data_IF_562214511373
#
_entry.id   IF_562214511373
#
_cell.length_a   1.000
_cell.length_b   1.000
_cell.length_c   1.000
_cell.angle_alpha   90.00
_cell.angle_beta   90.00
_cell.angle_gamma   90.00
#
_symmetry.space_group_name_H-M   'P 1'
#
loop_
_entity.id
_entity.type
_entity.pdbx_description
1 polymer ?
#
# COMPACT_ATOMS: atom_id res chain seq x y z
N UNK A 1 11.70 -5.32 37.47
CA UNK A 1 12.08 -4.17 37.29
C UNK A 1 11.65 -4.37 36.17
N UNK A 2 10.85 -2.71 35.65
CA UNK A 2 11.21 -2.66 34.14
C UNK A 2 12.03 -2.52 33.69
N UNK A 3 12.46 -2.45 32.69
CA UNK A 3 13.70 -1.85 31.90
C UNK A 3 13.11 -0.70 31.06
N UNK A 4 13.63 0.19 31.30
CA UNK A 4 13.47 1.72 31.23
C UNK A 4 12.94 1.96 29.35
N UNK A 5 12.54 2.57 28.73
CA UNK A 5 12.28 2.84 27.54
C UNK A 5 13.76 3.31 26.69
N UNK A 6 14.58 4.03 27.31
CA UNK A 6 15.63 4.89 26.66
C UNK A 6 16.79 3.61 26.49
N UNK A 7 16.78 2.10 27.46
CA UNK A 7 17.47 1.15 27.00
C UNK A 7 17.37 0.20 25.90
N UNK A 8 15.62 -0.04 25.60
CA UNK A 8 15.30 -0.73 24.54
C UNK A 8 15.52 0.47 23.21
N UNK A 9 15.16 1.74 23.34
CA UNK A 9 15.93 2.33 22.33
C UNK A 9 17.32 2.18 21.79
N UNK A 10 18.02 2.33 23.06
CA UNK A 10 19.49 2.53 22.51
C UNK A 10 20.02 1.00 22.02
N UNK A 11 19.35 -0.29 22.56
CA UNK A 11 19.80 -1.35 22.28
C UNK A 11 19.62 -1.77 20.70
N UNK A 12 18.05 -1.37 20.04
CA UNK A 12 17.92 -1.15 18.89
C UNK A 12 18.54 -0.72 17.98
N UNK A 13 18.87 0.64 18.60
CA UNK A 13 19.97 1.44 17.36
C UNK A 13 21.43 0.67 17.30
N UNK A 14 21.88 0.09 18.38
CA UNK A 14 23.13 -0.83 18.30
C UNK A 14 22.43 -1.93 17.64
N UNK A 15 21.34 -2.49 17.47
CA UNK A 15 21.51 -3.55 16.78
C UNK A 15 21.64 -3.57 14.95
N UNK A 16 21.15 -2.29 14.90
CA UNK A 16 20.44 -1.49 13.65
C UNK A 16 22.14 -1.33 12.90
N UNK A 17 23.23 -0.93 13.92
CA UNK A 17 24.58 -0.49 13.20
C UNK A 17 24.93 -1.48 13.33
N UNK A 18 24.82 -2.47 14.32
CA UNK A 18 25.92 -4.25 13.86
C UNK A 18 25.64 -4.90 12.81
N UNK A 19 24.06 -4.75 12.45
CA UNK A 19 23.58 -5.31 11.16
C UNK A 19 24.20 -4.52 9.84
N UNK A 20 23.79 -2.97 10.22
CA UNK A 20 24.99 -1.88 9.03
C UNK A 20 25.94 -2.10 8.67
N UNK A 21 27.33 -2.11 10.09
CA UNK A 21 28.41 -2.70 9.90
C UNK A 21 28.64 -4.65 10.02
N UNK A 22 27.99 -5.35 9.42
CA UNK A 22 27.94 -6.36 8.69
C UNK A 22 27.70 -6.74 7.53
N UNK A 23 26.55 -5.90 7.24
CA UNK A 23 26.46 -5.50 5.39
C UNK A 23 27.16 -4.72 4.59
N UNK A 24 27.99 -3.97 5.69
CA UNK A 24 29.27 -2.71 4.66
C UNK A 24 30.24 -3.76 4.74
N UNK A 25 31.08 -4.71 5.52
CA UNK A 25 31.70 -5.72 5.05
C UNK A 25 31.43 -6.89 3.77
N UNK A 26 30.49 -7.07 2.79
CA UNK A 26 29.47 -7.59 2.15
C UNK A 26 29.22 -6.77 1.02
N UNK A 27 29.33 -5.70 1.27
CA UNK A 27 29.17 -4.69 -0.16
C UNK A 27 30.07 -4.14 -0.79
N UNK A 28 30.67 -4.72 -2.11
CA UNK A 28 32.02 -4.33 -2.87
C UNK A 28 31.60 -3.35 -3.58
N UNK A 29 31.85 -1.93 -2.99
CA UNK A 29 31.91 -0.19 -3.09
C UNK A 29 32.52 -0.16 -4.69
N UNK A 30 31.67 0.06 -6.24
CA UNK A 30 32.37 0.71 -7.80
C UNK A 30 31.75 1.97 -7.23
N UNK A 31 32.94 2.69 -7.11
CA UNK A 31 32.69 4.19 -7.21
C UNK A 31 32.39 4.78 -8.49
N UNK A 32 31.05 5.62 -8.68
CA UNK A 32 31.37 6.15 -10.46
C UNK A 32 31.80 7.57 -10.35
N UNK A 33 32.81 7.66 -11.33
CA UNK A 33 33.23 8.94 -11.46
C UNK A 33 32.31 10.00 -12.05
N UNK A 34 32.28 11.06 -11.63
CA UNK A 34 31.62 12.56 -11.95
C UNK A 34 32.03 13.00 -12.56
N UNK A 35 30.84 12.90 -13.90
CA UNK A 35 31.06 13.62 -14.87
C UNK A 35 29.57 14.91 -14.53
N UNK A 36 30.68 16.33 -14.09
CA UNK A 36 28.96 17.27 -14.24
C UNK A 36 28.68 17.71 -15.56
N UNK A 37 28.03 17.18 -16.49
CA UNK A 37 27.15 17.81 -17.18
C UNK A 37 25.64 17.29 -17.67
N UNK A 38 24.83 17.89 -17.08
CA UNK A 38 23.55 18.41 -17.76
C UNK A 38 22.50 18.56 -16.36
N UNK A 39 22.29 19.57 -16.26
CA UNK A 39 21.02 20.68 -15.99
C UNK A 39 20.58 21.33 -17.22
N UNK A 40 19.86 20.62 -17.79
CA UNK A 40 18.90 21.11 -18.85
C UNK A 40 17.65 20.70 -19.17
N UNK A 41 16.70 21.79 -18.85
CA UNK A 41 15.07 21.71 -19.58
C UNK A 41 13.92 21.13 -18.66
N UNK A 42 13.38 21.32 -18.16
CA UNK A 42 11.94 21.19 -17.39
C UNK A 42 10.99 21.50 -19.34
N UNK A 43 10.94 20.69 -19.37
CA UNK A 43 9.14 20.45 -20.87
C UNK A 43 8.21 19.58 -19.68
N UNK A 44 7.20 20.67 -19.68
CA UNK A 44 5.93 20.45 -18.98
C UNK A 44 5.36 19.40 -20.44
N UNK A 45 5.55 17.97 -20.23
CA UNK A 45 4.06 17.28 -20.56
C UNK A 45 2.98 17.31 -19.72
N UNK A 46 1.88 17.76 -21.74
CA UNK A 46 0.94 18.03 -21.63
C UNK A 46 0.29 16.20 -20.93
N UNK A 47 -0.66 16.78 -20.15
CA UNK A 47 -1.25 15.14 -19.93
C UNK A 47 -2.22 14.49 -20.85
N UNK A 48 -2.18 13.60 -21.14
CA UNK A 48 -3.05 12.75 -22.41
C UNK A 48 -4.11 12.69 -22.19
N UNK A 49 -5.47 12.68 -22.23
CA UNK A 49 -6.36 12.01 -22.45
C UNK A 49 -7.01 11.46 -21.43
N UNK A 50 -7.88 11.82 -20.25
CA UNK A 50 -8.99 11.18 -19.64
C UNK A 50 -9.85 10.13 -20.90
N UNK A 51 -9.82 9.14 -20.19
CA UNK A 51 -10.61 7.63 -20.50
C UNK A 51 -11.35 7.82 -19.07
N UNK A 52 -12.58 8.35 -18.95
CA UNK A 52 -12.79 7.82 -17.18
C UNK A 52 -14.24 9.46 -17.65
N UNK A 53 -15.05 9.22 -16.86
CA UNK A 53 -16.33 10.54 -16.84
C UNK A 53 -15.99 11.43 -15.67
N UNK A 54 -16.19 12.34 -16.07
CA UNK A 54 -15.92 13.71 -14.90
C UNK A 54 -15.81 13.20 -13.67
N UNK A 55 -14.56 13.15 -12.63
CA UNK A 55 -14.78 12.09 -11.64
C UNK A 55 -13.44 13.29 -10.22
N UNK A 56 -14.23 15.07 -10.48
CA UNK A 56 -12.96 15.85 -9.95
C UNK A 56 -13.01 15.73 -8.49
N UNK A 57 -13.98 15.07 -7.88
CA UNK A 57 -13.91 14.66 -6.56
C UNK A 57 -13.01 13.46 -6.06
N UNK A 58 -13.50 12.68 -6.74
CA UNK A 58 -12.82 11.39 -6.73
C UNK A 58 -11.20 11.48 -6.98
N UNK A 59 -10.56 12.59 -8.07
CA UNK A 59 -9.37 12.72 -8.69
C UNK A 59 -8.49 13.55 -7.70
N UNK A 60 -9.51 13.65 -6.88
CA UNK A 60 -8.45 14.97 -6.23
C UNK A 60 -7.94 14.52 -5.12
N UNK A 61 -8.73 13.25 -4.33
CA UNK A 61 -8.83 12.60 -2.97
C UNK A 61 -8.01 11.58 -2.89
N UNK A 62 -7.70 10.95 -4.28
CA UNK A 62 -7.06 9.55 -4.70
C UNK A 62 -5.57 9.87 -5.34
N UNK A 63 -5.05 8.50 -5.17
CA UNK A 63 -3.96 8.00 -6.21
C UNK A 63 -4.38 7.04 -7.38
N UNK A 64 -3.98 7.09 -8.28
CA UNK A 64 -4.72 6.28 -9.81
C UNK A 64 -3.74 5.19 -9.77
N UNK A 65 -3.53 4.08 -9.04
CA UNK A 65 -2.58 2.83 -9.08
C UNK A 65 -2.94 2.33 -10.51
N UNK A 66 -3.53 2.71 -11.68
CA UNK A 66 -3.60 1.79 -12.54
C UNK A 66 -3.22 2.94 -13.57
N UNK A 67 -3.34 4.17 -13.68
CA UNK A 67 -2.09 5.73 -14.22
C UNK A 67 -0.58 5.24 -14.11
N UNK A 68 -0.45 5.22 -12.91
CA UNK A 68 1.08 5.21 -12.39
C UNK A 68 1.25 3.58 -12.99
N UNK A 69 1.14 2.48 -12.68
CA UNK A 69 1.48 1.21 -13.56
C UNK A 69 1.53 1.89 -15.04
N UNK A 70 1.30 2.83 -15.74
CA UNK A 70 1.09 3.14 -17.45
C UNK A 70 2.26 3.80 -17.52
N UNK A 71 2.02 4.92 -16.52
CA UNK A 71 3.52 6.43 -16.44
C UNK A 71 4.78 5.25 -16.20
N UNK A 72 4.68 3.90 -15.68
CA UNK A 72 6.38 3.73 -15.47
C UNK A 72 6.27 3.74 -13.47
N UNK A 73 5.69 4.13 -12.97
CA UNK A 73 6.18 5.19 -11.77
C UNK A 73 5.38 4.19 -10.32
N UNK A 74 5.33 2.98 -10.52
CA UNK A 74 5.52 1.96 -9.76
C UNK A 74 6.65 0.59 -9.65
N UNK A 75 6.88 0.36 -8.20
CA UNK A 75 7.62 -0.74 -8.25
C UNK A 75 7.10 -1.94 -8.82
N UNK A 76 8.17 -3.10 -8.86
CA UNK A 76 7.38 -4.29 -9.35
C UNK A 76 7.07 -4.99 -7.99
N UNK A 77 6.04 -5.82 -8.42
CA UNK A 77 5.33 -6.25 -7.50
C UNK A 77 5.84 -8.19 -7.71
N UNK A 78 6.85 -8.70 -6.74
CA UNK A 78 7.39 -9.34 -6.44
C UNK A 78 6.36 -10.62 -5.24
N UNK A 79 6.17 -11.92 -6.13
CA UNK A 79 5.53 -13.03 -5.14
C UNK A 79 4.09 -12.69 -4.65
N UNK A 80 3.49 -12.98 -3.94
CA UNK A 80 2.20 -12.49 -3.81
C UNK A 80 0.53 -13.29 -4.94
N UNK A 81 1.28 -13.78 -5.88
CA UNK A 81 0.23 -14.76 -6.62
C UNK A 81 -0.85 -14.99 -6.20
N UNK A 82 -0.75 -15.77 -5.40
CA UNK A 82 -1.98 -16.59 -5.13
C UNK A 82 -3.11 -15.60 -4.23
N UNK A 83 -2.44 -14.57 -3.24
CA UNK A 83 -3.00 -13.00 -2.90
C UNK A 83 -4.21 -12.20 -4.07
N UNK A 84 -3.26 -12.14 -5.07
CA UNK A 84 -3.54 -11.13 -6.16
C UNK A 84 -4.33 -12.28 -6.85
N UNK A 85 -4.50 -13.41 -7.00
CA UNK A 85 -5.29 -13.98 -7.82
C UNK A 85 -6.67 -14.56 -7.23
N UNK A 86 -6.64 -14.37 -5.57
CA UNK A 86 -8.16 -14.41 -4.83
C UNK A 86 -8.36 -12.92 -4.60
N UNK A 87 -7.52 -12.17 -4.37
CA UNK A 87 -8.05 -10.45 -4.68
C UNK A 87 -9.10 -10.97 -6.25
N UNK A 88 -8.63 -10.86 -7.31
CA UNK A 88 -8.98 -10.69 -8.42
C UNK A 88 -10.62 -11.52 -8.31
N UNK A 89 -10.46 -12.84 -7.65
CA UNK A 89 -11.33 -13.91 -7.90
C UNK A 89 -12.77 -13.27 -6.94
N UNK A 90 -12.61 -12.33 -6.10
CA UNK A 90 -13.47 -11.73 -5.34
C UNK A 90 -14.37 -10.48 -5.34
N UNK A 91 -13.16 -9.89 -6.24
CA UNK A 91 -13.82 -8.66 -6.98
C UNK A 91 -14.21 -9.02 -8.36
N UNK A 92 -14.05 -10.22 -8.76
CA UNK A 92 -15.32 -10.70 -9.94
C UNK A 92 -16.25 -11.00 -9.97
N UNK A 93 -16.98 -11.45 -8.81
CA UNK A 93 -18.12 -12.03 -7.64
C UNK A 93 -19.32 -11.26 -8.30
N UNK A 94 -20.22 -11.53 -8.41
CA UNK A 94 -21.62 -10.92 -8.79
C UNK A 94 -22.02 -10.22 -7.73
N UNK A 95 -22.29 -10.76 -6.14
CA UNK A 95 -22.24 -10.65 -5.10
C UNK A 95 -20.91 -10.32 -4.04
N UNK A 96 -20.94 -9.75 -2.84
CA UNK A 96 -19.92 -9.58 -2.20
C UNK A 96 -18.61 -9.70 -3.19
N UNK A 97 -18.40 -8.54 -3.24
CA UNK A 97 -17.33 -8.06 -4.32
C UNK A 97 -16.76 -7.38 -4.03
N UNK A 98 -16.56 -7.36 -2.70
CA UNK A 98 -15.49 -6.67 -2.19
C UNK A 98 -14.56 -7.35 -1.35
N UNK A 99 -13.29 -6.39 -1.02
CA UNK A 99 -12.21 -7.94 -0.23
C UNK A 99 -11.74 -6.81 0.74
N UNK A 100 -11.57 -7.57 1.90
CA UNK A 100 -10.76 -6.97 2.95
C UNK A 100 -8.81 -7.76 3.05
N UNK A 101 -8.33 -7.14 2.84
CA UNK A 101 -7.10 -7.51 3.50
C UNK A 101 -6.58 -7.43 4.98
N UNK A 102 -6.75 -8.60 5.38
CA UNK A 102 -5.69 -8.80 6.92
C UNK A 102 -4.83 -9.35 7.01
N UNK A 103 -3.56 -8.37 7.54
CA UNK A 103 -2.30 -8.72 7.73
C UNK A 103 -1.23 -8.26 8.94
N UNK A 104 -0.56 -8.17 9.44
CA UNK A 104 0.09 -7.35 10.75
C UNK A 104 0.40 -6.35 9.70
N UNK A 105 0.85 -5.16 10.53
CA UNK A 105 1.67 -4.26 9.10
C UNK A 105 2.89 -4.54 8.66
N UNK A 106 3.27 -3.67 7.73
CA UNK A 106 4.48 -4.27 6.80
C UNK A 106 4.61 -5.71 6.22
N UNK A 107 3.59 -6.27 6.24
CA UNK A 107 3.74 -7.82 5.36
C UNK A 107 3.56 -7.31 4.15
N UNK A 108 2.52 -6.53 3.69
CA UNK A 108 3.18 -6.10 2.35
C UNK A 108 1.23 -5.96 1.73
N UNK A 109 0.62 -5.83 2.56
CA UNK A 109 -0.95 -5.76 1.95
C UNK A 109 -1.04 -4.97 0.81
N UNK A 110 -0.72 -3.30 0.84
CA UNK A 110 -0.83 -2.53 -0.40
C UNK A 110 0.21 -2.82 -1.78
N UNK A 111 1.14 -4.06 -1.30
CA UNK A 111 1.81 -3.93 -2.61
C UNK A 111 0.69 -4.98 -3.65
N UNK A 112 0.14 -6.04 -2.61
CA UNK A 112 -0.87 -7.06 -3.50
C UNK A 112 -2.34 -6.09 -4.08
N UNK A 113 -2.16 -5.04 -3.90
CA UNK A 113 -3.28 -3.95 -4.55
C UNK A 113 -2.38 -3.54 -5.72
N UNK A 114 -1.63 -3.01 -5.60
CA UNK A 114 -0.47 -2.64 -6.65
C UNK A 114 -0.09 -3.27 -7.58
N UNK A 115 0.57 -5.01 -7.15
CA UNK A 115 -0.25 -6.12 -8.76
C UNK A 115 -1.22 -6.33 -8.75
N UNK A 116 -2.43 -6.06 -8.49
CA UNK A 116 -3.86 -6.01 -9.23
C UNK A 116 -3.62 -4.79 -10.54
N UNK A 117 -3.16 -3.60 -9.97
CA UNK A 117 -3.51 -2.61 -10.66
C UNK A 117 -1.90 -3.34 -12.19
N UNK A 118 -0.77 -3.50 -11.69
CA UNK A 118 -0.25 -4.18 -12.94
C UNK A 118 -1.06 -5.08 -13.55
N UNK A 119 -1.56 -5.92 -13.23
CA UNK A 119 -2.12 -6.92 -14.02
C UNK A 119 -3.28 -6.71 -14.05
N UNK A 120 -4.52 -5.51 -14.11
CA UNK A 120 -5.14 -5.09 -14.52
C UNK A 120 -5.01 -4.28 -15.93
N UNK A 121 -3.63 -3.41 -15.89
CA UNK A 121 -3.37 -2.99 -17.26
C UNK A 121 -2.67 -3.89 -17.92
N UNK A 122 -1.83 -4.64 -17.97
CA UNK A 122 -1.91 -6.31 -18.78
C UNK A 122 -2.58 -7.01 -19.15
N UNK A 123 -3.79 -6.22 -18.89
CA UNK A 123 -5.13 -7.15 -19.12
C UNK A 123 -4.71 -9.20 -18.83
N UNK A 124 -4.27 -8.82 -17.65
CA UNK A 124 -4.23 -10.35 -16.96
C UNK A 124 -4.84 -10.55 -15.78
N UNK A 125 -6.26 -9.92 -16.05
CA UNK A 125 -7.28 -10.25 -14.93
C UNK A 125 -8.59 -11.05 -15.90
N UNK A 126 -9.42 -11.52 -14.78
CA UNK A 126 -10.73 -11.58 -15.43
C UNK A 126 -11.54 -10.53 -16.47
N UNK A 127 -12.14 -10.86 -17.11
CA UNK A 127 -13.00 -9.80 -18.26
C UNK A 127 -13.63 -8.90 -17.56
N UNK A 128 -14.22 -9.31 -16.44
CA UNK A 128 -14.95 -8.22 -15.48
C UNK A 128 -14.10 -7.10 -14.70
N UNK A 129 -13.05 -7.70 -14.44
CA UNK A 129 -11.71 -6.21 -14.17
C UNK A 129 -11.05 -5.80 -15.40
N UNK A 130 -10.96 -5.86 -16.47
CA UNK A 130 -10.11 -5.50 -17.75
C UNK A 130 -10.97 -3.91 -17.49
N UNK A 131 -10.26 -3.37 -17.81
CA UNK A 131 -10.07 -1.63 -18.31
C UNK A 131 -10.47 -0.83 -17.07
N UNK A 132 -10.32 -1.42 -15.74
CA UNK A 132 -10.82 -0.48 -14.18
C UNK A 132 -10.18 -0.05 -14.42
N UNK A 133 -10.40 1.84 -13.32
CA UNK A 133 -9.33 2.37 -12.62
C UNK A 133 -9.17 1.47 -11.34
N UNK A 134 -8.35 1.59 -10.79
CA UNK A 134 -7.52 1.04 -9.38
C UNK A 134 -7.32 2.44 -8.50
N UNK A 135 -8.26 2.87 -7.83
CA UNK A 135 -7.92 4.17 -6.77
C UNK A 135 -7.35 3.87 -5.50
N UNK A 136 -6.72 4.33 -5.34
CA UNK A 136 -6.20 4.63 -3.47
C UNK A 136 -6.61 5.88 -3.08
N UNK A 137 -7.46 5.67 -1.90
CA UNK A 137 -8.10 6.72 -1.16
C UNK A 137 -7.59 7.66 0.08
N UNK A 138 -7.41 8.82 -0.41
CA UNK A 138 -6.55 9.12 0.90
C UNK A 138 -7.67 9.59 1.61
N UNK A 139 -7.98 9.47 2.49
CA UNK A 139 -9.18 9.23 3.60
C UNK A 139 -8.72 10.41 4.87
N UNK A 140 -7.23 10.73 4.88
CA UNK A 140 -6.47 11.81 5.77
C UNK A 140 -6.90 13.35 4.89
N UNK A 141 -6.76 13.30 3.70
CA UNK A 141 -7.06 14.50 2.62
C UNK A 141 -8.25 14.66 2.66
N UNK A 142 -9.21 13.65 2.54
CA UNK A 142 -10.99 13.51 2.64
C UNK A 142 -11.45 14.86 4.12
N UNK A 143 -10.64 14.04 5.23
CA UNK A 143 -10.53 14.86 6.34
C UNK A 143 -10.25 16.21 6.53
N UNK A 144 -8.94 16.57 5.78
CA UNK A 144 -8.15 17.65 5.87
C UNK A 144 -9.36 18.92 5.56
N UNK A 145 -9.20 19.56 6.18
CA UNK A 145 -9.60 21.37 5.50
C UNK A 145 -10.85 21.76 5.76
N UNK A 146 -11.62 20.60 6.09
CA UNK A 146 -12.92 20.76 6.98
C UNK A 146 -13.27 21.95 8.11
N UNK A 147 -13.57 23.51 7.99
CA UNK A 147 -13.81 23.58 9.26
C UNK A 147 -15.19 23.05 10.03
N UNK A 148 -15.96 23.07 9.12
CA UNK A 148 -17.52 22.68 9.40
C UNK A 148 -17.89 21.00 9.29
N UNK A 149 -18.24 20.63 9.48
CA UNK A 149 -18.55 18.99 9.95
C UNK A 149 -19.55 18.78 8.65
N UNK A 150 -20.09 19.83 7.96
CA UNK A 150 -21.28 19.28 7.18
C UNK A 150 -20.58 19.16 5.51
N UNK A 151 -19.44 19.86 6.21
CA UNK A 151 -18.27 19.99 4.79
C UNK A 151 -17.64 18.73 4.52
N UNK A 152 -17.52 18.11 5.17
CA UNK A 152 -17.21 16.65 4.58
C UNK A 152 -18.09 15.37 4.94
N UNK A 153 -19.24 15.25 5.35
CA UNK A 153 -20.33 14.66 4.69
C UNK A 153 -20.57 14.87 3.69
N UNK A 154 -21.06 16.12 3.15
CA UNK A 154 -20.90 16.70 1.43
C UNK A 154 -20.03 16.32 0.80
N UNK A 155 -18.49 16.01 0.84
CA UNK A 155 -18.13 15.66 0.06
C UNK A 155 -17.60 14.59 0.25
N UNK A 156 -18.04 13.67 1.25
CA UNK A 156 -17.80 12.25 1.13
C UNK A 156 -18.76 11.52 0.18
N UNK A 157 -20.32 12.48 0.23
CA UNK A 157 -21.82 11.87 -0.18
C UNK A 157 -21.25 12.08 -1.57
N UNK A 158 -20.68 13.49 -2.16
CA UNK A 158 -20.36 13.71 -3.60
C UNK A 158 -19.15 12.66 -3.99
N UNK A 159 -18.26 12.27 -3.07
CA UNK A 159 -17.21 10.92 -3.57
C UNK A 159 -18.42 9.33 -4.51
N UNK A 160 -18.64 9.43 -3.18
CA UNK A 160 -20.07 8.28 -3.21
C UNK A 160 -20.95 8.12 -4.18
N UNK A 161 -21.34 9.32 -4.83
CA UNK A 161 -22.19 9.57 -5.98
C UNK A 161 -21.47 9.48 -7.32
N UNK A 162 -19.95 10.05 -7.23
CA UNK A 162 -19.02 9.87 -8.51
C UNK A 162 -18.76 8.52 -8.83
N UNK A 163 -18.20 7.77 -7.23
CA UNK A 163 -18.14 6.14 -7.70
C UNK A 163 -19.25 5.70 -8.33
N UNK A 164 -20.31 5.40 -7.95
CA UNK A 164 -21.88 5.18 -8.20
C UNK A 164 -21.90 5.43 -9.64
N UNK A 165 -21.65 6.56 -10.40
CA UNK A 165 -22.02 7.02 -11.66
C UNK A 165 -20.60 6.53 -12.57
N UNK A 166 -20.07 5.97 -12.10
CA UNK A 166 -18.81 5.46 -12.67
C UNK A 166 -19.30 3.91 -13.11
N UNK A 167 -20.28 3.09 -12.68
CA UNK A 167 -21.09 2.07 -13.71
C UNK A 167 -19.90 1.10 -12.83
N UNK A 168 -19.44 0.80 -12.03
CA UNK A 168 -18.39 0.21 -11.73
C UNK A 168 -16.98 0.03 -12.41
N UNK A 169 -16.97 0.95 -13.32
CA UNK A 169 -15.37 1.21 -13.84
C UNK A 169 -14.15 1.81 -12.89
N UNK A 170 -14.62 1.72 -11.17
CA UNK A 170 -13.83 1.88 -10.62
C UNK A 170 -14.07 1.06 -9.40
N UNK A 171 -12.72 0.46 -9.00
CA UNK A 171 -12.49 -0.07 -8.21
C UNK A 171 -11.95 0.76 -7.17
N UNK A 172 -12.28 0.82 -5.85
CA UNK A 172 -11.82 1.91 -4.75
C UNK A 172 -10.93 1.32 -3.67
N UNK A 173 -9.31 1.43 -3.56
CA UNK A 173 -8.31 1.13 -2.10
C UNK A 173 -8.55 2.13 -1.07
N UNK A 174 -8.86 1.30 -0.07
CA UNK A 174 -8.89 2.28 1.29
C UNK A 174 -7.59 1.52 2.17
N UNK A 175 -6.73 1.97 2.31
CA UNK A 175 -5.53 1.65 3.40
C UNK A 175 -6.12 2.18 4.80
N UNK A 176 -5.77 1.25 5.68
CA UNK A 176 -5.96 1.05 7.11
C UNK A 176 -8.00 1.52 7.52
N UNK A 177 -8.45 0.69 6.74
CA UNK A 177 -10.03 1.70 6.30
C UNK A 177 -10.52 1.52 7.84
N UNK A 178 -9.82 0.54 9.06
CA UNK A 178 -10.65 0.70 10.20
C UNK A 178 -10.50 2.25 10.60
N UNK A 179 -9.87 2.74 10.37
CA UNK A 179 -9.91 4.79 10.82
C UNK A 179 -11.37 4.88 9.93
N UNK A 180 -11.72 5.02 9.18
CA UNK A 180 -13.48 5.33 8.52
C UNK A 180 -13.98 4.68 9.18
N UNK A 181 -14.25 3.67 10.12
CA UNK A 181 -15.16 3.56 10.92
C UNK A 181 -14.95 3.96 12.37
N UNK A 182 -13.72 3.97 12.28
CA UNK A 182 -13.63 4.54 14.03
C UNK A 182 -14.20 6.31 14.38
N UNK A 183 -13.71 7.08 13.01
CA UNK A 183 -14.08 8.28 12.88
C UNK A 183 -15.78 9.01 13.58
N UNK A 184 -15.69 7.78 14.69
CA UNK A 184 -17.23 7.96 15.53
C UNK A 184 -16.77 9.64 16.04
N UNK A 185 -17.19 10.58 15.80
CA UNK A 185 -17.17 12.03 16.41
C UNK A 185 -17.75 11.71 17.51
N UNK A 186 -17.71 12.89 18.22
CA UNK A 186 -18.67 13.15 19.49
C UNK A 186 -19.70 12.80 18.87
N UNK A 187 -20.98 12.87 19.81
CA UNK A 187 -22.40 12.27 19.80
C UNK A 187 -23.39 12.89 18.71
N UNK A 188 -23.71 12.47 18.21
CA UNK A 188 -24.20 12.90 16.88
C UNK A 188 -23.59 13.06 15.20
N UNK A 189 -22.21 12.58 15.09
CA UNK A 189 -20.85 12.66 13.78
C UNK A 189 -21.82 11.31 12.79
N UNK A 190 -22.10 11.99 11.98
CA UNK A 190 -22.34 10.67 10.52
C UNK A 190 -20.97 10.27 10.46
N UNK A 191 -20.65 9.22 10.27
CA UNK A 191 -19.21 8.10 9.61
C UNK A 191 -19.67 7.88 8.33
N UNK A 192 -17.87 7.81 8.19
CA UNK A 192 -18.15 7.89 6.45
C UNK A 192 -18.51 6.59 5.96
N UNK A 193 -18.12 5.56 6.92
CA UNK A 193 -18.73 4.36 7.11
C UNK A 193 -20.85 4.51 6.37
N UNK A 194 -21.11 5.26 7.29
CA UNK A 194 -22.71 5.59 7.46
C UNK A 194 -23.11 5.31 5.97
N UNK A 195 -22.10 6.62 5.51
CA UNK A 195 -22.60 7.06 4.17
C UNK A 195 -22.28 5.93 3.23
N UNK A 196 -20.89 4.89 3.33
CA UNK A 196 -20.59 3.94 2.44
C UNK A 196 -21.74 2.63 2.72
N UNK A 197 -22.35 2.52 3.62
CA UNK A 197 -23.49 1.43 3.50
C UNK A 197 -24.28 1.62 2.37
N UNK A 198 -25.36 2.73 2.64
CA UNK A 198 -26.20 2.35 1.46
C UNK A 198 -26.08 2.12 -0.19
N UNK A 199 -24.72 2.55 -0.24
CA UNK A 199 -23.97 2.32 -2.04
C UNK A 199 -23.26 0.80 -1.81
N UNK A 200 -22.72 0.45 -0.86
CA UNK A 200 -22.44 -0.63 -0.49
C UNK A 200 -23.56 -1.96 -0.59
N UNK A 201 -24.80 -1.68 0.03
CA UNK A 201 -26.11 -2.59 0.03
C UNK A 201 -26.50 -2.43 -1.30
N UNK A 202 -26.57 -1.79 -2.14
CA UNK A 202 -26.62 -1.43 -3.31
C UNK A 202 -26.06 -2.29 -4.74
N UNK A 203 -24.74 -2.39 -4.07
CA UNK A 203 -23.27 -2.87 -4.94
C UNK A 203 -23.20 -1.83 -5.93
N UNK A 204 -23.28 -0.29 -5.87
CA UNK A 204 -22.93 0.40 -6.50
C UNK A 204 -21.60 0.35 -6.73
N UNK A 205 -20.65 0.04 -5.18
CA UNK A 205 -19.39 0.39 -4.98
C UNK A 205 -18.67 -0.89 -5.26
N UNK A 206 -17.47 -0.98 -5.72
CA UNK A 206 -15.81 -2.15 -5.51
C UNK A 206 -15.51 -1.95 -4.91
N UNK A 207 -14.84 -2.25 -3.93
CA UNK A 207 -13.94 -1.84 -2.87
C UNK A 207 -12.84 -2.70 -2.35
N UNK A 208 -11.88 -2.43 -2.04
CA UNK A 208 -10.59 -3.07 -1.45
C UNK A 208 -10.31 -2.68 -0.16
N UNK A 209 -10.62 -2.84 1.09
CA UNK A 209 -10.15 -2.51 2.42
C UNK A 209 -8.65 -3.58 2.90
N UNK A 210 -7.66 -2.58 3.29
CA UNK A 210 -6.90 -3.20 4.24
C UNK A 210 -6.43 -2.66 5.80
N UNK A 211 -6.59 -3.84 6.48
CA UNK A 211 -6.72 -3.23 8.24
C UNK A 211 -5.46 -4.73 8.54
N UNK A 212 -5.52 -4.69 9.76
CA UNK A 212 -4.85 -5.83 11.17
C UNK A 212 -6.30 -6.79 11.42
N UNK A 213 -5.95 -7.70 11.62
CA UNK A 213 -6.79 -8.81 11.97
C UNK A 213 -7.90 -8.28 14.10
N UNK A 214 -6.51 -7.56 14.59
CA UNK A 214 -7.01 -7.45 15.77
C UNK A 214 -8.51 -6.13 15.17
N UNK A 215 -8.21 -4.74 14.21
CA UNK A 215 -8.53 -3.79 13.85
C UNK A 215 -10.12 -4.79 13.06
N UNK A 216 -9.77 -5.37 12.22
CA UNK A 216 -10.93 -6.58 12.07
C UNK A 216 -11.84 -6.81 12.83
N UNK A 217 -11.66 -7.53 14.04
CA UNK A 217 -12.28 -8.14 14.81
C UNK A 217 -13.09 -6.93 15.77
N UNK A 218 -12.33 -6.09 15.76
CA UNK A 218 -13.02 -4.74 16.93
C UNK A 218 -13.96 -4.02 16.41
N UNK A 219 -13.87 -3.41 14.81
CA UNK A 219 -14.77 -2.77 14.26
C UNK A 219 -15.20 -2.88 13.29
N UNK A 220 -14.89 -4.25 12.10
CA UNK A 220 -15.69 -4.81 10.87
C UNK A 220 -16.41 -5.52 11.30
N UNK A 221 -16.24 -6.57 11.96
CA UNK A 221 -16.85 -7.94 12.43
C UNK A 221 -18.18 -7.50 13.24
N UNK A 222 -17.81 -6.49 14.39
CA UNK A 222 -19.23 -6.28 14.98
C UNK A 222 -20.09 -5.06 14.29
N UNK A 223 -20.12 -4.95 13.36
CA UNK A 223 -21.25 -3.99 12.37
C UNK A 223 -21.39 -5.05 10.88
N UNK A 224 -22.68 -5.70 11.15
CA UNK A 224 -22.83 -6.94 10.47
C UNK A 224 -23.26 -6.75 8.54
N UNK A 225 -23.44 -5.18 8.47
CA UNK A 225 -23.79 -4.71 7.26
C UNK A 225 -22.57 -4.40 6.30
N UNK A 226 -21.15 -4.33 7.18
CA UNK A 226 -20.17 -4.18 6.82
C UNK A 226 -19.50 -5.91 6.72
N UNK A 227 -19.75 -6.49 7.50
CA UNK A 227 -18.98 -8.05 7.67
C UNK A 227 -19.84 -8.69 6.35
N UNK A 228 -20.80 -8.68 6.10
CA UNK A 228 -22.15 -9.37 5.26
C UNK A 228 -21.19 -8.95 3.83
N UNK A 229 -20.98 -7.55 3.43
CA UNK A 229 -20.53 -7.00 1.95
C UNK A 229 -18.86 -7.72 1.98
N UNK A 230 -18.07 -7.39 2.51
CA UNK A 230 -16.77 -7.85 2.65
C UNK A 230 -16.09 -9.23 2.89
N UNK A 231 -15.28 -9.85 2.07
CA UNK A 231 -14.59 -11.28 1.96
C UNK A 231 -13.17 -11.37 2.55
N UNK A 232 -13.33 -11.66 3.69
CA UNK A 232 -11.76 -11.50 4.29
C UNK A 232 -10.36 -12.42 3.33
N UNK A 233 -9.45 -11.70 3.18
CA UNK A 233 -8.37 -12.59 2.73
C UNK A 233 -7.09 -12.38 3.24
N UNK A 234 -6.84 -13.39 3.80
CA UNK A 234 -5.71 -13.53 5.15
C UNK A 234 -4.47 -12.93 4.07
N UNK A 235 -3.73 -12.57 4.57
CA UNK A 235 -1.97 -11.75 4.43
C UNK A 235 -0.92 -11.99 5.73
N UNK A 236 -0.30 -13.01 5.03
CA UNK A 236 0.82 -14.18 6.01
C UNK A 236 1.76 -13.09 5.61
N UNK A 237 2.70 -13.34 6.84
CA UNK A 237 4.21 -12.87 6.93
C UNK A 237 4.92 -13.90 5.83
N UNK A 238 5.45 -13.12 4.62
CA UNK A 238 5.90 -14.16 3.68
C UNK A 238 7.34 -15.01 4.26
N UNK A 239 7.62 -15.80 3.68
CA UNK A 239 8.95 -16.83 4.50
C UNK A 239 10.09 -16.18 4.11
N UNK A 240 11.40 -16.32 5.09
CA UNK A 240 12.75 -15.73 4.80
C UNK A 240 12.93 -15.94 2.99
N UNK A 241 12.85 -17.11 2.53
CA UNK A 241 12.60 -17.38 1.18
C UNK A 241 12.29 -16.50 -0.08
N UNK A 242 11.28 -15.69 0.73
CA UNK A 242 10.12 -15.15 -0.16
C UNK A 242 10.74 -14.21 0.07
N UNK A 243 10.62 -13.45 1.28
CA UNK A 243 11.36 -12.15 1.87
C UNK A 243 12.48 -12.02 1.01
N UNK A 244 13.55 -12.94 0.73
CA UNK A 244 14.81 -12.78 -0.33
C UNK A 244 14.23 -12.44 -1.59
N UNK A 245 13.69 -13.46 -2.21
CA UNK A 245 13.11 -12.98 -3.72
C UNK A 245 12.52 -11.76 -4.18
N UNK A 246 11.20 -11.38 -2.97
CA UNK A 246 11.05 -9.96 -3.01
C UNK A 246 12.08 -8.90 -3.26
N UNK A 247 13.22 -8.77 -2.05
CA UNK A 247 14.10 -7.68 -1.99
C UNK A 247 15.12 -8.19 -3.47
N UNK A 248 15.42 -9.46 -3.82
CA UNK A 248 16.10 -9.32 -4.98
C UNK A 248 15.22 -8.75 -6.26
N UNK A 249 13.68 -8.63 -6.27
CA UNK A 249 12.94 -8.29 -7.36
C UNK A 249 13.28 -7.04 -7.55
N UNK A 250 13.02 -6.34 -5.91
CA UNK A 250 12.98 -4.69 -6.14
C UNK A 250 14.37 -3.79 -5.88
N UNK A 251 15.60 -4.68 -5.25
CA UNK A 251 16.97 -4.30 -5.01
C UNK A 251 17.84 -3.08 -6.54
N UNK A 252 16.76 -3.18 -7.60
CA UNK A 252 17.55 -2.05 -9.02
C UNK A 252 16.89 -1.44 -8.62
N UNK A 253 15.99 -0.89 -7.42
CA UNK A 253 15.47 0.10 -7.40
C UNK A 253 16.14 1.08 -6.72
N UNK A 254 16.21 0.70 -5.65
CA UNK A 254 17.19 1.04 -4.18
C UNK A 254 18.83 1.32 -4.74
N UNK A 255 19.61 0.52 -5.90
CA UNK A 255 20.59 0.67 -6.73
C UNK A 255 20.08 1.99 -6.93
N UNK A 256 19.52 2.18 -8.19
CA UNK A 256 19.15 3.46 -8.94
C UNK A 256 18.62 4.90 -7.79
N UNK A 257 18.47 4.45 -6.67
CA UNK A 257 18.13 5.52 -5.66
C UNK A 257 19.62 5.91 -4.77
N UNK A 258 20.22 5.18 -4.49
CA UNK A 258 21.25 5.02 -3.52
C UNK A 258 22.65 5.20 -4.49
N UNK A 259 22.27 5.01 -5.20
CA UNK A 259 23.87 4.69 -6.36
C UNK A 259 24.77 4.03 -5.99
N UNK A 260 24.37 2.53 -5.24
CA UNK A 260 24.84 1.62 -4.59
C UNK A 260 24.62 0.59 -5.08
N UNK A 261 25.67 -0.42 -5.09
CA UNK A 261 25.35 -1.72 -5.71
C UNK A 261 25.07 -2.56 -4.24
N UNK A 262 23.40 -3.18 -4.88
CA UNK A 262 23.49 -4.23 -3.87
C UNK A 262 23.76 -5.72 -4.20
N UNK A 263 24.66 -6.95 -3.49
CA UNK A 263 24.95 -7.95 -4.06
C UNK A 263 23.79 -9.03 -3.09
N UNK A 264 23.74 -9.97 -3.88
CA UNK A 264 22.75 -10.85 -3.37
C UNK A 264 22.81 -12.02 -1.60
N UNK A 265 23.78 -11.39 -1.42
CA UNK A 265 24.26 -12.02 -0.36
C UNK A 265 24.43 -10.83 0.53
N UNK A 266 24.55 -9.39 0.00
CA UNK A 266 23.85 -8.49 0.84
C UNK A 266 22.73 -8.24 1.73
N UNK A 267 21.49 -8.85 0.27
CA UNK A 267 20.06 -8.85 0.41
C UNK A 267 19.63 -9.84 0.94
N UNK A 268 20.57 -11.02 1.11
CA UNK A 268 20.07 -12.17 1.76
C UNK A 268 20.50 -11.74 2.97
N UNK A 269 21.29 -11.50 3.63
CA UNK A 269 22.14 -11.17 4.69
C UNK A 269 20.82 -9.85 5.57
N UNK A 270 20.39 -9.02 4.97
CA UNK A 270 19.72 -8.19 5.69
C UNK A 270 18.39 -8.97 5.76
N UNK A 271 17.79 -9.47 4.96
CA UNK A 271 16.56 -10.81 5.60
C UNK A 271 16.65 -11.76 6.59
N UNK A 272 18.05 -12.50 6.63
CA UNK A 272 17.78 -13.50 7.62
C UNK A 272 18.47 -12.58 8.82
N UNK A 273 18.88 -11.64 8.91
CA UNK A 273 19.46 -10.84 10.38
C UNK A 273 18.46 -10.37 10.66
N UNK A 274 17.74 -9.70 10.05
CA UNK A 274 16.15 -8.72 10.66
C UNK A 274 15.22 -9.73 10.92
N UNK A 275 15.54 -10.89 10.72
CA UNK A 275 14.43 -12.29 10.68
C UNK A 275 14.60 -12.85 12.29
N UNK A 276 16.29 -12.67 12.48
CA UNK A 276 16.93 -13.48 13.82
C UNK A 276 16.65 -12.50 14.77
N UNK A 277 16.72 -11.14 14.66
CA UNK A 277 17.22 -10.68 15.77
C UNK A 277 16.27 -9.15 15.93
N UNK A 278 15.13 -8.73 14.72
CA UNK A 278 14.64 -7.64 15.23
C UNK A 278 12.92 -8.21 15.10
N UNK A 279 12.41 -8.63 16.96
CA UNK A 279 10.90 -8.72 16.55
C UNK A 279 10.26 -7.59 17.07
N UNK A 280 8.72 -8.17 16.46
CA UNK A 280 7.75 -6.68 16.42
C UNK A 280 7.64 -6.58 15.53
N UNK A 281 8.65 -6.62 14.74
CA UNK A 281 8.03 -6.28 12.86
C UNK A 281 8.17 -7.46 11.99
N UNK A 282 7.41 -7.38 10.68
CA UNK A 282 7.38 -8.32 10.20
C UNK A 282 8.00 -7.88 8.97
N UNK A 283 8.58 -9.52 8.06
CA UNK A 283 8.83 -9.21 6.95
C UNK A 283 8.00 -8.90 5.66
N UNK A 284 8.22 -8.51 4.93
CA UNK A 284 9.50 -7.98 3.74
C UNK A 284 10.15 -6.61 4.48
N UNK A 285 9.28 -6.25 5.04
CA UNK A 285 8.96 -4.13 5.60
C UNK A 285 10.27 -4.17 6.53
N UNK A 286 10.81 -5.02 7.68
CA UNK A 286 11.83 -5.32 8.31
C UNK A 286 13.36 -4.99 7.42
N UNK A 287 13.29 -5.64 6.74
CA UNK A 287 14.11 -6.50 5.80
C UNK A 287 14.70 -5.18 4.30
N UNK A 288 13.78 -4.48 3.84
CA UNK A 288 13.87 -3.43 3.09
C UNK A 288 13.90 -2.44 3.81
N UNK A 289 13.71 -1.47 4.99
CA UNK A 289 14.17 -0.66 6.02
C UNK A 289 15.55 -0.71 5.93
N UNK A 290 15.86 -1.80 6.48
CA UNK A 290 17.63 -2.23 6.54
C UNK A 290 18.30 -1.70 5.12
N UNK A 291 18.17 -2.32 4.24
CA UNK A 291 18.35 -2.63 3.11
C UNK A 291 18.85 -0.77 2.30
N UNK A 292 18.11 0.15 2.85
CA UNK A 292 16.87 1.51 2.50
C UNK A 292 18.37 2.02 3.47
N UNK A 293 18.12 2.05 4.70
CA UNK A 293 19.12 2.38 5.35
C UNK A 293 20.82 2.23 5.18
N UNK A 294 21.23 1.21 4.72
CA UNK A 294 22.59 0.87 4.64
C UNK A 294 22.33 1.09 3.25
N UNK A 295 21.85 1.53 2.47
CA UNK A 295 21.87 2.35 1.38
C UNK A 295 22.78 3.74 1.20
N UNK A 296 21.66 4.44 2.30
CA UNK A 296 21.73 5.75 3.17
C UNK A 296 23.24 6.33 3.28
N UNK A 297 23.10 5.39 3.94
CA UNK A 297 24.50 5.34 5.20
C UNK A 297 26.11 5.49 3.67
N UNK A 298 25.41 4.80 3.17
CA UNK A 298 26.77 4.65 1.86
C UNK A 298 26.83 5.79 1.26
N UNK A 299 26.19 6.92 1.20
CA UNK A 299 26.10 8.35 0.36
C UNK A 299 26.81 9.13 1.60
N UNK A 300 27.31 8.83 2.45
CA UNK A 300 27.70 9.50 3.43
C UNK A 300 29.38 9.75 3.45
#
# INVERSE_FOLDING_TARGET
>A
MPIALSEITTLHIAILLLVGIALYQVITIKKPEWSISQLGGGSGKKRMGKTGGNTPILDSFSTDFTQMVQEKDMDPVIGRTDEIQRLAQVLSRRNKNNAILLGSPGVGKTAIVEGLAQRIVKNEVPQTLQGKRLLSLNVTALLSGTKYRGEFEKRAQQLVDEIASCERSVIMFIDEIHTVIQSQGAEGSVNFSDILKPALARGDLQMIGATTIDEYNKYFKVDPALARRFLPIQVNEPTVNDAITILQGIKDKYKEFHKVEFTDAAVEAAVRSTHKQITGRTLPDKAIDVMDEVGALQQI
#
